data_IF_800312371505
#
_entry.id   IF_800312371505
#
_cell.length_a   1.000
_cell.length_b   1.000
_cell.length_c   1.000
_cell.angle_alpha   90.00
_cell.angle_beta   90.00
_cell.angle_gamma   90.00
#
_symmetry.space_group_name_H-M   'P 1'
#
loop_
_entity.id
_entity.type
_entity.pdbx_description
1 polymer ?
#
# COMPACT_ATOMS: atom_id res chain seq x y z
N UNK A 1 14.01 2.50 -7.28
CA UNK A 1 14.10 3.72 -7.01
C UNK A 1 12.38 3.98 -5.95
N UNK A 2 11.01 3.33 -6.94
CA UNK A 2 9.77 3.28 -6.40
C UNK A 2 9.58 2.49 -4.49
N UNK A 3 10.18 1.30 -4.61
CA UNK A 3 10.48 1.09 -3.62
C UNK A 3 10.97 1.68 -2.33
N UNK A 4 11.97 2.75 -2.30
CA UNK A 4 12.06 3.53 -1.49
C UNK A 4 11.32 4.45 -0.86
N UNK A 5 10.82 4.78 -2.10
CA UNK A 5 9.49 5.92 -1.96
C UNK A 5 7.82 5.09 -1.18
N UNK A 6 7.54 3.82 -1.27
CA UNK A 6 6.75 3.29 -0.89
C UNK A 6 6.71 3.19 0.42
N UNK A 7 8.22 2.73 0.92
CA UNK A 7 8.39 2.63 2.16
C UNK A 7 8.48 3.47 3.15
N UNK A 8 9.00 4.65 2.86
CA UNK A 8 8.75 6.36 3.16
C UNK A 8 7.26 6.80 3.28
N UNK A 9 6.67 6.44 2.20
CA UNK A 9 5.14 6.60 2.26
C UNK A 9 4.47 5.92 3.50
N UNK A 10 4.84 4.57 3.39
CA UNK A 10 4.01 3.84 4.78
C UNK A 10 4.29 4.26 6.18
N UNK A 11 5.71 5.35 6.44
CA UNK A 11 6.01 5.26 7.72
C UNK A 11 5.35 5.94 8.80
N UNK A 12 4.35 6.85 8.00
CA UNK A 12 2.88 7.81 8.69
C UNK A 12 1.89 7.60 8.44
N UNK A 13 1.38 6.06 7.91
CA UNK A 13 0.40 5.88 7.58
C UNK A 13 -0.06 4.95 8.35
N UNK A 14 -1.60 4.66 9.15
CA UNK A 14 -2.10 3.34 9.39
C UNK A 14 -1.98 2.31 8.65
N UNK A 15 -1.57 1.24 9.04
CA UNK A 15 -1.27 -0.07 8.27
C UNK A 15 -1.46 -1.11 9.49
N UNK A 16 -2.27 -2.34 9.05
CA UNK A 16 -2.73 -3.23 9.66
C UNK A 16 -2.39 -4.48 8.79
N UNK A 17 -2.29 -5.78 9.51
CA UNK A 17 -2.63 -7.25 9.23
C UNK A 17 -3.43 -7.60 9.17
N UNK A 18 -4.71 -7.76 8.24
CA UNK A 18 -5.66 -8.63 7.86
C UNK A 18 -5.84 -9.75 7.33
N UNK A 19 -5.18 -11.09 8.57
CA UNK A 19 -4.89 -12.43 8.32
C UNK A 19 -3.42 -12.21 7.13
N UNK A 20 -3.48 -12.19 5.65
CA UNK A 20 -2.56 -12.30 4.40
C UNK A 20 -2.47 -11.01 3.81
N UNK A 21 -3.38 -10.34 4.28
CA UNK A 21 -3.37 -8.94 3.74
C UNK A 21 -2.70 -7.79 4.21
N UNK A 22 -1.69 -7.34 3.74
CA UNK A 22 -1.69 -5.87 4.44
C UNK A 22 -1.92 -4.71 3.98
N UNK A 23 -3.30 -4.18 4.65
CA UNK A 23 -4.12 -3.40 4.40
C UNK A 23 -3.39 -2.00 5.05
N UNK A 24 -3.31 -1.01 4.18
CA UNK A 24 -3.30 0.41 4.31
C UNK A 24 -4.11 1.37 4.03
N UNK A 25 -4.43 2.15 4.73
CA UNK A 25 -5.76 3.42 4.80
C UNK A 25 -5.14 4.61 4.46
N UNK A 26 -4.72 5.21 3.12
CA UNK A 26 -4.69 6.83 2.61
C UNK A 26 -6.14 6.95 2.06
N UNK A 27 -5.93 8.61 2.95
CA UNK A 27 -6.70 9.74 3.05
C UNK A 27 -6.94 10.39 1.66
N UNK A 28 -8.03 10.44 1.16
CA UNK A 28 -7.88 11.41 0.03
C UNK A 28 -7.42 12.27 -0.72
N UNK A 29 -6.66 12.75 0.41
CA UNK A 29 -5.24 14.11 0.03
C UNK A 29 -4.05 13.50 -0.14
N UNK A 30 -3.95 12.49 0.20
CA UNK A 30 -2.70 11.33 -0.03
C UNK A 30 -2.65 10.82 -1.32
N UNK A 31 -3.56 10.43 -1.50
CA UNK A 31 -3.83 9.68 -3.04
C UNK A 31 -3.15 10.33 -4.27
N UNK A 32 -2.94 11.61 -4.73
CA UNK A 32 -1.83 12.06 -5.20
C UNK A 32 -0.56 11.24 -5.45
N UNK A 33 -0.05 11.44 -4.32
CA UNK A 33 1.37 11.44 -3.56
C UNK A 33 1.52 9.86 -4.12
N UNK A 34 0.42 9.31 -3.61
CA UNK A 34 0.60 7.69 -3.98
C UNK A 34 0.43 7.37 -5.46
N UNK A 35 -0.34 7.82 -6.12
CA UNK A 35 -0.85 7.37 -7.59
C UNK A 35 0.93 7.95 -8.12
N UNK A 36 1.39 8.69 -7.75
CA UNK A 36 2.64 9.39 -8.18
C UNK A 36 3.73 8.37 -8.04
N UNK A 37 4.04 7.38 -7.02
CA UNK A 37 4.52 6.78 -6.50
C UNK A 37 4.41 5.31 -6.95
N UNK A 38 3.62 5.14 -7.51
CA UNK A 38 2.67 3.53 -7.85
C UNK A 38 3.26 4.02 -9.65
N UNK A 39 3.44 5.37 -10.36
CA UNK A 39 3.70 5.49 -11.36
C UNK A 39 2.68 5.18 -12.64
N UNK A 40 3.10 5.49 -13.97
CA UNK A 40 1.80 5.46 -14.91
C UNK A 40 1.74 4.18 -15.49
N UNK A 41 3.02 3.23 -15.10
CA UNK A 41 3.18 1.54 -15.70
C UNK A 41 2.03 0.71 -14.84
N UNK A 42 2.52 0.70 -13.92
CA UNK A 42 1.55 0.29 -12.65
C UNK A 42 0.03 0.47 -12.98
N UNK A 43 -0.64 1.86 -12.92
CA UNK A 43 -1.63 2.28 -12.95
C UNK A 43 -2.80 2.13 -13.71
N UNK A 44 -1.85 2.25 -15.06
CA UNK A 44 -2.16 1.71 -16.67
C UNK A 44 -3.00 0.22 -16.86
N UNK A 45 -2.75 -0.58 -15.57
CA UNK A 45 -3.34 -1.87 -16.23
C UNK A 45 -4.49 -2.14 -15.79
N UNK A 46 -5.16 -1.23 -15.76
CA UNK A 46 -6.61 -0.84 -14.78
C UNK A 46 -7.02 -0.41 -13.64
N UNK A 47 -5.68 0.37 -12.74
CA UNK A 47 -5.47 0.87 -11.73
C UNK A 47 -5.68 -0.58 -10.51
N UNK A 48 -5.87 -0.32 -9.12
CA UNK A 48 -5.86 -0.52 -8.20
C UNK A 48 -7.34 -0.86 -7.58
N UNK A 49 -7.41 -1.96 -7.03
CA UNK A 49 -8.40 -2.23 -6.03
C UNK A 49 -8.55 -1.78 -4.97
N UNK A 50 -9.61 -1.02 -4.62
CA UNK A 50 -9.91 -0.54 -3.11
C UNK A 50 -10.90 -0.18 -2.35
N UNK A 51 -11.22 -0.59 -1.06
CA UNK A 51 -12.04 -0.30 -0.69
C UNK A 51 -12.26 0.88 -0.03
N UNK A 52 -13.56 1.64 -0.65
CA UNK A 52 -13.69 3.39 -0.47
C UNK A 52 -14.71 3.40 1.14
N UNK A 53 -13.84 3.91 1.60
CA UNK A 53 -14.12 4.10 2.94
C UNK A 53 -15.06 5.90 3.31
N UNK A 54 -15.08 6.37 4.49
CA UNK A 54 -16.04 7.95 4.80
C UNK A 54 -14.86 8.82 3.74
N UNK A 55 -13.42 8.78 4.42
CA UNK A 55 -12.71 10.04 4.04
C UNK A 55 -10.96 9.35 3.83
N UNK A 56 -10.93 8.00 3.20
CA UNK A 56 -10.29 7.21 3.33
C UNK A 56 -10.22 6.51 2.28
N UNK A 57 -9.13 5.69 1.11
CA UNK A 57 -9.38 3.71 0.88
C UNK A 57 -8.70 3.14 1.45
N UNK A 58 -9.04 2.16 1.71
CA UNK A 58 -7.98 0.95 2.19
C UNK A 58 -7.56 0.10 1.27
N UNK A 59 -6.46 -0.14 0.96
CA UNK A 59 -6.15 -0.88 -0.10
C UNK A 59 -4.58 -2.09 0.31
N UNK A 60 -5.04 -3.16 -0.10
CA UNK A 60 -4.24 -4.11 0.25
C UNK A 60 -2.40 -3.94 -0.78
N UNK A 61 -1.68 -4.22 0.00
CA UNK A 61 -0.11 -3.58 -0.50
C UNK A 61 0.44 -4.44 -0.79
N UNK A 62 0.02 -6.18 -0.54
CA UNK A 62 0.24 -6.96 -0.71
C UNK A 62 0.66 -7.58 -2.36
N UNK A 63 -0.08 -7.18 -3.26
CA UNK A 63 0.05 -6.87 -4.70
C UNK A 63 0.95 -6.45 -5.50
N UNK A 64 1.31 -4.74 -4.39
CA UNK A 64 1.82 -3.77 -5.11
C UNK A 64 3.56 -4.23 -4.86
N UNK A 65 3.35 -4.83 -3.32
CA UNK A 65 4.99 -5.39 -2.83
C UNK A 65 5.40 -6.66 -3.79
N UNK A 66 4.20 -7.03 -4.30
CA UNK A 66 4.40 -8.41 -5.18
C UNK A 66 5.38 -7.80 -6.51
N UNK A 67 4.74 -6.60 -7.07
CA UNK A 67 5.15 -5.84 -8.16
C UNK A 67 5.94 -5.07 -8.04
N UNK A 68 6.53 -4.48 -7.45
CA UNK A 68 7.95 -4.01 -6.97
C UNK A 68 9.11 -4.92 -6.31
N UNK A 69 8.93 -6.02 -6.09
CA UNK A 69 9.85 -7.07 -5.52
C UNK A 69 10.06 -6.45 -4.14
N UNK A 70 9.19 -6.04 -3.30
CA UNK A 70 9.29 -5.65 -2.01
C UNK A 70 8.99 -6.63 -1.27
N UNK A 71 9.39 -7.43 -0.11
CA UNK A 71 8.80 -8.23 1.16
C UNK A 71 7.58 -7.22 1.61
N UNK A 72 6.51 -7.39 1.95
CA UNK A 72 5.41 -7.07 2.81
C UNK A 72 5.93 -6.81 4.46
N UNK A 73 6.93 -7.88 4.74
CA UNK A 73 7.16 -7.49 5.54
C UNK A 73 7.96 -6.49 6.32
N UNK A 74 8.67 -5.89 4.93
CA UNK A 74 9.55 -5.19 5.36
C UNK A 74 9.00 -3.92 5.75
N UNK A 75 7.31 -3.49 5.13
CA UNK A 75 6.35 -2.47 5.99
C UNK A 75 6.29 -2.63 7.61
N UNK A 76 5.76 -4.12 7.32
CA UNK A 76 5.19 -4.22 8.87
C UNK A 76 5.63 -5.49 9.17
N UNK A 77 6.26 -5.79 10.34
CA UNK A 77 6.24 -7.34 10.69
C UNK A 77 4.58 -8.11 10.68
N UNK A 78 4.89 -9.59 10.16
CA UNK A 78 3.93 -10.24 10.81
C UNK A 78 3.39 -10.20 12.15
N UNK A 79 2.43 -10.30 12.79
CA UNK A 79 1.92 -10.93 14.43
C UNK A 79 2.08 -12.42 13.94
N UNK A 80 2.80 -12.78 15.08
CA UNK A 80 2.92 -14.13 15.68
C UNK A 80 1.74 -14.38 16.09
N UNK A 81 0.80 -15.53 15.21
CA UNK A 81 -0.55 -16.02 15.57
C UNK A 81 0.03 -16.89 16.84
N UNK A 82 -0.23 -16.62 18.36
CA UNK A 82 0.16 -17.33 19.34
C UNK A 82 -1.75 -18.48 19.43
#
# INVERSE_FOLDING_TARGET
>A
MEENKLLEFCKDKEIDWRSDELVIWIHYYDLDDFTEIMGFDYMSEGGIKVDLQYSQVAINLVPICEYLGIEPTDILEKPIEN
#
